data_IF_430261570826
#
_entry.id   IF_430261570826
#
_cell.length_a   1.000
_cell.length_b   1.000
_cell.length_c   1.000
_cell.angle_alpha   90.00
_cell.angle_beta   90.00
_cell.angle_gamma   90.00
#
_symmetry.space_group_name_H-M   'P 1'
#
loop_
_entity.id
_entity.type
_entity.pdbx_description
1 polymer ?
#
# COMPACT_ATOMS: atom_id res chain seq x y z
N UNK A 1 31.29 59.41 -34.13
CA UNK A 1 31.97 60.45 -32.75
C UNK A 1 32.67 59.80 -31.95
N UNK A 2 33.31 59.89 -31.17
CA UNK A 2 34.14 60.89 -30.38
C UNK A 2 33.70 61.23 -28.89
N UNK A 3 33.98 60.79 -27.94
CA UNK A 3 34.74 60.45 -27.02
C UNK A 3 35.21 58.80 -26.41
N UNK A 4 36.01 58.15 -25.64
CA UNK A 4 36.92 58.73 -24.87
C UNK A 4 37.67 57.51 -24.56
N UNK A 5 38.52 57.08 -24.48
CA UNK A 5 40.04 57.06 -23.27
C UNK A 5 39.92 56.89 -22.06
N UNK A 6 40.81 56.80 -21.32
CA UNK A 6 41.68 55.45 -21.17
C UNK A 6 42.97 55.60 -20.19
N UNK A 7 43.47 54.40 -19.87
CA UNK A 7 44.79 53.84 -18.54
C UNK A 7 44.56 54.56 -17.02
N UNK A 8 44.60 53.39 -16.44
CA UNK A 8 45.69 53.30 -15.47
C UNK A 8 45.50 51.95 -14.42
N UNK A 9 46.39 51.35 -13.97
CA UNK A 9 47.69 51.10 -13.63
C UNK A 9 47.85 51.72 -11.77
N UNK A 10 47.79 50.32 -11.41
CA UNK A 10 48.15 50.23 -9.65
C UNK A 10 48.68 49.41 -9.52
N UNK A 11 50.26 49.37 -8.80
CA UNK A 11 51.14 48.13 -8.65
C UNK A 11 50.99 48.45 -6.84
N UNK A 12 50.77 47.57 -6.06
CA UNK A 12 50.91 47.66 -4.38
C UNK A 12 51.55 46.04 -4.02
N UNK A 13 52.50 45.38 -4.23
CA UNK A 13 52.69 44.08 -3.32
C UNK A 13 53.20 44.14 -2.00
N UNK A 14 52.37 43.82 -1.29
CA UNK A 14 52.79 43.66 0.38
C UNK A 14 53.38 42.08 0.34
N UNK A 15 54.05 41.38 1.34
CA UNK A 15 54.84 40.63 1.18
C UNK A 15 54.62 40.10 3.29
N UNK A 16 53.85 39.07 3.20
CA UNK A 16 53.95 38.14 4.66
C UNK A 16 53.53 36.68 4.40
N UNK A 17 54.51 36.05 4.83
CA UNK A 17 54.88 34.12 4.69
C UNK A 17 54.97 34.00 5.86
N UNK A 18 53.73 32.65 6.75
CA UNK A 18 54.36 31.98 7.73
C UNK A 18 53.38 30.46 7.40
N UNK A 19 54.03 29.74 7.96
CA UNK A 19 53.27 28.37 8.50
C UNK A 19 52.40 27.52 7.90
N UNK A 20 52.62 26.19 8.22
CA UNK A 20 51.63 25.36 7.76
C UNK A 20 50.27 25.07 8.86
N UNK A 21 48.77 25.04 7.98
CA UNK A 21 48.28 24.76 9.17
C UNK A 21 46.80 23.52 8.91
N UNK A 22 46.90 22.40 8.70
CA UNK A 22 46.08 21.60 8.37
C UNK A 22 44.55 22.07 8.85
N UNK A 23 43.67 21.70 7.43
CA UNK A 23 41.88 21.74 8.46
C UNK A 23 41.24 21.88 6.98
N UNK A 24 40.47 21.19 6.46
CA UNK A 24 39.06 21.35 5.22
C UNK A 24 38.16 21.89 5.91
N UNK A 25 37.38 23.03 5.94
CA UNK A 25 36.35 22.91 5.83
C UNK A 25 35.47 22.29 5.04
N UNK A 26 33.84 21.20 5.68
CA UNK A 26 33.40 20.45 5.08
C UNK A 26 32.07 21.47 3.89
N UNK A 27 31.68 21.23 2.99
CA UNK A 27 30.83 22.11 1.99
C UNK A 27 29.58 20.78 2.13
N UNK A 28 28.46 22.38 2.82
CA UNK A 28 27.05 21.82 3.59
C UNK A 28 26.09 21.24 2.55
N UNK A 29 26.20 19.80 2.58
CA UNK A 29 25.23 18.87 1.70
C UNK A 29 23.83 19.05 1.55
N UNK A 30 23.01 20.34 1.31
CA UNK A 30 21.26 20.36 1.88
C UNK A 30 20.80 19.59 0.93
N UNK A 31 20.29 18.30 1.40
CA UNK A 31 19.54 16.77 0.84
C UNK A 31 18.52 16.99 1.95
N UNK A 32 17.16 16.90 1.25
CA UNK A 32 15.93 17.26 1.74
C UNK A 32 15.38 16.33 2.41
N UNK A 33 16.25 15.68 3.40
CA UNK A 33 15.69 14.11 3.86
C UNK A 33 14.30 14.64 5.08
N UNK A 34 13.21 14.10 4.54
CA UNK A 34 11.96 14.42 5.66
C UNK A 34 12.00 13.52 7.09
N UNK A 35 11.68 14.50 7.79
CA UNK A 35 12.35 13.65 9.12
C UNK A 35 11.18 12.49 9.57
N UNK A 36 11.41 11.51 10.20
CA UNK A 36 10.52 10.34 10.97
C UNK A 36 10.05 10.99 12.05
N UNK A 37 8.84 11.29 12.39
CA UNK A 37 8.58 11.66 13.80
C UNK A 37 7.87 9.99 14.11
N UNK A 38 8.11 9.38 14.92
CA UNK A 38 7.78 8.32 15.33
C UNK A 38 6.58 8.49 16.48
N UNK A 39 6.29 7.25 15.78
CA UNK A 39 5.11 7.01 16.66
C UNK A 39 5.04 5.92 17.21
N UNK A 40 4.02 5.26 17.84
CA UNK A 40 3.88 3.54 18.69
C UNK A 40 4.05 2.89 17.16
N UNK A 41 4.63 1.72 17.51
CA UNK A 41 4.77 0.96 16.25
C UNK A 41 3.51 0.01 16.38
N UNK A 42 2.38 0.39 16.31
CA UNK A 42 1.22 -0.47 16.53
C UNK A 42 1.62 -1.88 14.59
N UNK A 43 1.45 -2.85 15.23
CA UNK A 43 1.41 -3.88 14.23
C UNK A 43 -0.18 -4.44 14.31
N UNK A 44 -0.51 -4.60 12.91
CA UNK A 44 -1.82 -4.77 12.37
C UNK A 44 -2.08 -6.16 13.87
N UNK A 45 -3.12 -6.57 13.76
CA UNK A 45 -4.55 -7.62 14.85
C UNK A 45 -5.54 -7.52 14.47
N UNK A 46 -6.07 -8.48 14.78
CA UNK A 46 -7.44 -9.23 14.58
C UNK A 46 -7.62 -9.47 13.06
N UNK A 47 -9.59 -9.73 13.24
CA UNK A 47 -9.78 -9.75 11.72
C UNK A 47 -9.32 -8.67 10.77
N UNK A 48 -9.00 -9.30 9.22
CA UNK A 48 -8.57 -7.83 8.76
C UNK A 48 -9.25 -7.62 7.44
N UNK A 49 -9.32 -6.71 6.80
CA UNK A 49 -10.46 -6.34 5.93
C UNK A 49 -9.61 -5.53 4.83
N UNK A 50 -9.88 -5.35 3.55
CA UNK A 50 -9.42 -4.43 2.43
C UNK A 50 -10.69 -3.89 1.42
N UNK A 51 -10.55 -2.52 1.92
CA UNK A 51 -11.58 -1.54 1.19
C UNK A 51 -10.97 -0.79 0.24
N UNK A 52 -11.36 -0.91 -1.00
CA UNK A 52 -10.79 -0.06 -2.04
C UNK A 52 -12.10 0.11 -2.63
N UNK A 53 -11.34 0.87 -3.74
CA UNK A 53 -11.83 1.58 -5.02
C UNK A 53 -10.51 1.30 -6.26
N UNK A 54 -10.80 0.97 -7.48
CA UNK A 54 -10.00 0.84 -8.61
C UNK A 54 -10.94 0.62 -10.07
N UNK A 55 -10.49 2.38 -10.74
CA UNK A 55 -11.11 2.19 -12.10
C UNK A 55 -10.24 1.53 -12.72
N UNK A 56 -11.31 0.82 -13.92
CA UNK A 56 -10.44 0.02 -15.17
C UNK A 56 -10.05 1.01 -16.33
N UNK A 57 -10.34 0.62 -17.17
CA UNK A 57 -10.33 1.69 -18.65
C UNK A 57 -9.37 2.00 -18.47
N UNK A 58 -8.43 3.61 -19.44
CA UNK A 58 -7.46 3.98 -19.97
C UNK A 58 -7.22 5.22 -18.57
N UNK A 59 -6.07 4.84 -18.06
CA UNK A 59 -5.16 4.92 -16.84
C UNK A 59 -3.86 5.82 -17.47
N UNK A 60 -3.77 7.26 -17.16
CA UNK A 60 -2.75 8.30 -17.41
C UNK A 60 -1.10 6.99 -16.95
N UNK A 61 -0.16 7.51 -18.17
CA UNK A 61 0.68 6.69 -18.24
C UNK A 61 1.16 5.22 -18.16
N UNK A 62 -0.31 4.79 -18.12
CA UNK A 62 -0.83 2.98 -18.89
C UNK A 62 -1.53 2.70 -19.77
N UNK A 63 -2.12 3.30 -20.06
CA UNK A 63 -2.88 3.09 -21.20
C UNK A 63 -4.20 1.82 -20.76
N UNK A 64 -5.34 1.82 -21.47
CA UNK A 64 -6.23 0.66 -21.24
C UNK A 64 -5.81 -0.43 -20.35
N UNK A 65 -6.91 -0.68 -19.40
CA UNK A 65 -6.62 -2.40 -18.47
C UNK A 65 -8.15 -2.72 -17.67
N UNK A 66 -7.90 -4.10 -18.08
CA UNK A 66 -9.17 -4.36 -17.93
C UNK A 66 -9.35 -4.75 -16.73
N UNK A 67 -8.07 -4.69 -15.70
CA UNK A 67 -8.49 -4.47 -14.23
C UNK A 67 -7.33 -3.48 -14.16
N UNK A 68 -8.20 -2.89 -13.17
CA UNK A 68 -7.63 -1.85 -12.42
C UNK A 68 -6.38 -1.75 -11.69
N UNK A 69 -5.90 -0.66 -11.94
CA UNK A 69 -4.11 -0.68 -11.56
C UNK A 69 -4.88 -0.90 -9.53
N UNK A 70 -5.40 -0.36 -8.74
CA UNK A 70 -5.25 -0.97 -7.59
C UNK A 70 -5.68 -1.94 -7.46
N UNK A 71 -6.55 -2.30 -8.21
CA UNK A 71 -7.29 -4.19 -7.95
C UNK A 71 -5.99 -4.92 -7.82
N UNK A 72 -5.03 -4.78 -8.71
CA UNK A 72 -3.91 -5.30 -8.72
C UNK A 72 -3.04 -5.82 -7.50
N UNK A 73 -2.66 -4.60 -6.96
CA UNK A 73 -2.27 -4.34 -5.76
C UNK A 73 -2.83 -4.90 -4.43
N UNK A 74 -4.18 -5.02 -4.32
CA UNK A 74 -5.06 -5.91 -3.29
C UNK A 74 -4.71 -7.31 -3.88
N UNK A 75 -4.89 -7.97 -5.00
CA UNK A 75 -4.36 -9.63 -5.52
C UNK A 75 -3.31 -9.37 -4.97
N UNK A 76 -2.32 -8.91 -4.58
CA UNK A 76 -0.68 -9.43 -3.98
C UNK A 76 -0.80 -8.82 -2.62
N UNK A 77 -1.68 -8.19 -1.95
CA UNK A 77 -2.27 -8.33 -0.18
C UNK A 77 -2.86 -9.65 0.13
N UNK A 78 -3.82 -10.05 -1.10
CA UNK A 78 -5.00 -11.44 -0.43
C UNK A 78 -3.77 -12.80 -0.93
N UNK A 79 -2.45 -12.14 -1.58
CA UNK A 79 -2.14 -13.47 -1.73
C UNK A 79 -0.54 -13.74 -0.66
N UNK A 80 -0.79 -12.82 0.43
CA UNK A 80 0.58 -12.50 1.39
C UNK A 80 -0.03 -12.39 3.02
N UNK A 81 -1.70 -12.19 2.46
CA UNK A 81 -2.25 -12.02 3.82
C UNK A 81 -3.64 -12.70 3.81
N UNK A 82 -4.20 -13.14 5.03
CA UNK A 82 -5.54 -13.47 5.45
C UNK A 82 -6.28 -12.16 5.52
N UNK A 83 -7.18 -11.97 4.33
CA UNK A 83 -8.53 -11.17 4.16
C UNK A 83 -9.68 -10.64 3.72
N UNK A 84 -10.27 -10.60 4.31
CA UNK A 84 -11.96 -10.45 3.52
C UNK A 84 -11.75 -9.35 2.71
N UNK A 85 -12.31 -8.88 1.41
CA UNK A 85 -12.51 -8.07 0.45
C UNK A 85 -13.60 -7.49 0.19
N UNK A 86 -13.43 -5.80 0.05
CA UNK A 86 -14.88 -4.81 -0.24
C UNK A 86 -13.90 -4.08 -1.44
N UNK A 87 -14.67 -4.47 -2.53
CA UNK A 87 -14.90 -3.28 -3.09
C UNK A 87 -15.72 -2.12 -3.28
N UNK A 88 -15.47 -1.01 -3.19
CA UNK A 88 -16.63 0.43 -3.43
C UNK A 88 -16.62 0.84 -4.76
N UNK A 89 -17.99 -0.02 -5.55
CA UNK A 89 -18.57 -0.19 -6.88
C UNK A 89 -19.64 1.17 -6.98
N UNK A 90 -19.35 2.33 -7.64
CA UNK A 90 -20.20 3.50 -7.84
C UNK A 90 -21.20 3.08 -8.50
N UNK A 91 -22.39 4.18 -8.15
CA UNK A 91 -23.48 3.34 -8.28
C UNK A 91 -23.70 3.96 -10.04
N UNK A 92 -22.97 5.03 -10.57
CA UNK A 92 -22.45 5.47 -11.47
C UNK A 92 -21.39 5.64 -12.16
N UNK A 93 -20.65 4.44 -13.02
CA UNK A 93 -19.37 4.34 -13.28
C UNK A 93 -18.71 5.83 -14.31
N UNK A 94 -17.37 5.84 -13.83
CA UNK A 94 -16.13 6.73 -14.21
C UNK A 94 -16.43 7.03 -15.45
N UNK A 95 -16.39 7.96 -16.30
CA UNK A 95 -15.95 7.21 -18.02
C UNK A 95 -14.91 6.72 -18.37
N UNK A 96 -14.75 6.36 -19.58
CA UNK A 96 -13.86 5.34 -19.66
C UNK A 96 -12.62 5.79 -20.63
N UNK A 97 -12.64 6.83 -21.91
CA UNK A 97 -12.09 7.35 -21.56
C UNK A 97 -11.04 8.50 -20.75
N UNK A 98 -9.98 8.81 -20.92
CA UNK A 98 -8.96 9.27 -20.19
C UNK A 98 -9.48 10.58 -20.28
N UNK A 99 -9.57 11.53 -20.61
CA UNK A 99 -9.84 12.80 -21.00
C UNK A 99 -11.65 13.24 -20.75
N UNK A 100 -12.39 12.43 -20.78
CA UNK A 100 -13.78 12.99 -20.75
C UNK A 100 -13.76 12.42 -18.59
N UNK A 101 -13.46 11.47 -18.35
CA UNK A 101 -12.63 10.73 -16.73
C UNK A 101 -12.06 12.19 -15.80
N UNK A 102 -11.15 12.65 -16.35
CA UNK A 102 -10.40 13.84 -16.38
C UNK A 102 -11.70 15.27 -16.15
N UNK A 103 -12.16 15.39 -16.72
CA UNK A 103 -12.98 16.66 -16.93
C UNK A 103 -14.47 16.05 -15.70
N UNK A 104 -14.86 15.03 -15.81
CA UNK A 104 -15.48 14.96 -14.59
C UNK A 104 -15.20 14.69 -13.33
N UNK A 105 -14.31 13.94 -12.88
CA UNK A 105 -13.73 14.07 -11.85
C UNK A 105 -12.92 15.23 -11.38
N UNK A 106 -12.57 16.01 -12.20
CA UNK A 106 -12.32 17.69 -11.88
C UNK A 106 -14.10 18.13 -11.25
N UNK A 107 -14.71 18.54 -12.22
CA UNK A 107 -16.21 19.06 -11.68
C UNK A 107 -16.96 17.71 -10.35
N UNK A 108 -16.71 16.74 -10.25
CA UNK A 108 -17.01 16.00 -8.86
C UNK A 108 -16.35 16.99 -7.78
N UNK A 109 -14.62 17.53 -8.23
CA UNK A 109 -14.29 17.57 -6.85
C UNK A 109 -14.78 19.58 -6.64
N UNK A 110 -14.91 19.91 -7.82
CA UNK A 110 -15.20 21.12 -7.89
C UNK A 110 -16.45 21.70 -6.83
N UNK A 111 -17.18 20.59 -7.20
CA UNK A 111 -18.85 20.57 -6.94
C UNK A 111 -18.94 19.89 -5.22
N UNK A 112 -17.95 19.70 -4.52
CA UNK A 112 -17.85 18.62 -3.12
C UNK A 112 -18.66 17.55 -3.56
N UNK A 113 -18.89 17.16 -4.45
CA UNK A 113 -20.22 15.93 -4.62
C UNK A 113 -19.45 14.44 -3.79
N UNK A 114 -21.00 13.67 -3.73
CA UNK A 114 -20.59 12.92 -2.59
C UNK A 114 -21.12 11.61 -3.71
N UNK A 115 -20.71 10.92 -4.77
CA UNK A 115 -21.22 9.43 -5.72
C UNK A 115 -21.50 8.43 -4.81
N UNK A 116 -22.78 8.14 -5.20
CA UNK A 116 -23.34 6.80 -4.67
C UNK A 116 -22.48 5.33 -5.07
N UNK A 117 -22.75 4.31 -4.00
CA UNK A 117 -21.91 3.18 -4.14
C UNK A 117 -23.06 1.92 -4.15
N UNK A 118 -23.17 0.91 -5.07
CA UNK A 118 -24.00 -0.05 -5.18
C UNK A 118 -23.90 -0.89 -3.92
N UNK A 119 -23.43 -1.36 -3.43
CA UNK A 119 -22.99 -2.48 -2.21
C UNK A 119 -22.82 -1.91 -0.84
N UNK A 120 -23.54 -2.57 0.08
CA UNK A 120 -22.94 -2.27 1.52
C UNK A 120 -22.44 -3.51 2.75
N UNK A 121 -22.23 -2.75 3.25
CA UNK A 121 -20.65 -4.04 4.27
C UNK A 121 -21.34 -3.91 5.77
N UNK A 122 -22.00 -4.94 6.23
CA UNK A 122 -22.82 -4.92 7.45
C UNK A 122 -22.14 -5.29 8.35
N UNK A 123 -20.80 -5.66 8.37
CA UNK A 123 -20.27 -6.11 9.65
C UNK A 123 -19.19 -5.68 9.76
N UNK A 124 -18.73 -4.54 9.59
CA UNK A 124 -17.29 -3.82 9.67
C UNK A 124 -17.23 -3.87 10.86
N UNK A 125 -18.07 -4.19 11.76
CA UNK A 125 -17.46 -4.12 13.56
C UNK A 125 -16.54 -5.22 13.49
N UNK A 126 -17.04 -6.45 13.03
CA UNK A 126 -15.94 -7.64 13.13
C UNK A 126 -14.16 -7.63 12.75
N UNK A 127 -13.68 -6.52 12.17
CA UNK A 127 -12.72 -5.97 11.76
C UNK A 127 -11.39 -4.98 12.43
N UNK A 128 -10.53 -5.42 12.88
CA UNK A 128 -9.82 -4.68 13.90
C UNK A 128 -9.12 -4.00 12.99
N UNK A 129 -7.92 -4.57 12.22
CA UNK A 129 -7.68 -3.94 11.34
C UNK A 129 -8.21 -3.68 9.77
N UNK A 130 -8.38 -2.37 9.24
CA UNK A 130 -9.01 -2.05 7.75
C UNK A 130 -8.09 -1.54 7.17
N UNK A 131 -7.53 -2.23 5.93
CA UNK A 131 -6.26 -1.48 4.68
C UNK A 131 -7.54 -0.91 4.04
N UNK A 132 -7.70 1.00 4.06
CA UNK A 132 -8.09 1.52 2.86
C UNK A 132 -7.33 2.03 1.51
N UNK A 133 -8.02 2.33 0.63
CA UNK A 133 -6.94 2.71 -0.46
C UNK A 133 -7.81 2.73 -1.90
N UNK A 134 -7.15 3.67 -2.72
CA UNK A 134 -7.60 3.13 -4.44
C UNK A 134 -6.54 3.90 -5.42
N UNK A 135 -6.97 4.80 -6.22
CA UNK A 135 -6.37 5.51 -7.45
C UNK A 135 -5.71 6.80 -6.34
N UNK A 136 -4.95 7.45 -6.90
CA UNK A 136 -4.72 9.08 -6.36
C UNK A 136 -4.84 9.92 -7.57
N UNK A 137 -6.28 10.89 -7.96
CA UNK A 137 -6.38 11.92 -8.95
C UNK A 137 -6.67 13.17 -8.44
N UNK A 138 -5.68 14.21 -9.18
CA UNK A 138 -5.60 15.52 -8.59
C UNK A 138 -5.38 15.22 -7.53
N UNK A 139 -3.98 14.74 -6.46
CA UNK A 139 -3.59 14.83 -5.51
C UNK A 139 -4.05 14.44 -4.09
N UNK A 140 -5.45 13.95 -4.36
CA UNK A 140 -6.30 12.95 -3.61
C UNK A 140 -7.10 11.67 -4.04
N UNK A 141 -7.89 11.03 -2.59
CA UNK A 141 -8.88 10.25 -3.01
C UNK A 141 -9.64 10.71 -4.01
N UNK A 142 -10.55 9.95 -4.76
CA UNK A 142 -11.47 9.77 -5.37
C UNK A 142 -12.50 10.37 -3.93
N UNK A 143 -13.49 11.90 -4.64
CA UNK A 143 -15.03 11.60 -3.57
C UNK A 143 -15.82 10.79 -3.44
N UNK A 144 -16.05 10.08 -3.70
CA UNK A 144 -16.26 8.40 -3.80
C UNK A 144 -15.74 7.88 -2.34
N UNK A 145 -14.63 8.16 -1.76
CA UNK A 145 -14.46 8.13 -0.34
C UNK A 145 -14.56 8.58 0.87
N UNK A 146 -15.52 9.82 0.42
CA UNK A 146 -15.95 10.49 1.61
C UNK A 146 -17.23 9.78 1.82
N UNK A 147 -18.11 9.60 0.91
CA UNK A 147 -19.60 8.99 0.90
C UNK A 147 -19.04 8.26 1.71
N UNK A 148 -18.11 7.21 1.25
CA UNK A 148 -18.04 6.07 2.53
C UNK A 148 -17.70 5.86 3.84
N UNK A 149 -16.93 7.29 4.15
CA UNK A 149 -16.30 7.44 5.12
C UNK A 149 -17.22 7.83 6.00
N UNK A 150 -18.43 8.99 5.38
CA UNK A 150 -19.28 9.56 6.09
C UNK A 150 -20.44 8.38 6.40
N UNK A 151 -20.70 7.25 5.56
CA UNK A 151 -21.82 6.27 5.93
C UNK A 151 -21.07 5.48 6.95
N UNK A 152 -19.79 5.55 7.12
CA UNK A 152 -19.09 4.59 7.93
C UNK A 152 -18.39 4.94 9.33
N UNK A 153 -19.31 5.61 10.09
CA UNK A 153 -18.37 6.27 11.16
C UNK A 153 -17.49 5.36 12.42
N UNK A 154 -18.12 4.04 12.25
CA UNK A 154 -17.72 2.59 13.23
C UNK A 154 -16.00 2.29 12.77
N UNK A 155 -15.44 3.23 11.81
CA UNK A 155 -13.88 3.39 11.14
C UNK A 155 -13.28 4.00 12.35
N UNK A 156 -13.85 4.80 13.05
CA UNK A 156 -13.12 5.60 13.83
C UNK A 156 -12.45 4.49 15.07
N UNK A 157 -11.22 4.98 15.77
CA UNK A 157 -10.68 3.64 16.68
C UNK A 157 -10.25 2.52 16.09
N UNK A 158 -10.40 2.36 14.78
CA UNK A 158 -9.60 1.18 14.43
C UNK A 158 -8.24 1.22 14.15
N UNK A 159 -7.62 0.49 13.76
CA UNK A 159 -6.45 -0.10 13.08
C UNK A 159 -6.29 0.34 11.84
N UNK A 160 -5.96 1.18 10.97
CA UNK A 160 -6.39 1.81 9.52
C UNK A 160 -4.99 1.55 8.50
N UNK A 161 -4.74 0.86 7.76
CA UNK A 161 -3.69 1.12 7.00
C UNK A 161 -3.89 1.60 5.33
N UNK A 162 -3.03 2.55 4.80
CA UNK A 162 -3.11 3.60 4.13
C UNK A 162 -2.87 3.19 2.69
N UNK A 163 -3.72 2.93 1.71
CA UNK A 163 -2.67 2.28 0.57
C UNK A 163 -2.93 2.49 -0.69
N UNK A 164 -2.17 2.63 -1.86
CA UNK A 164 -3.10 2.93 -3.00
C UNK A 164 -2.24 2.66 -4.65
N UNK A 165 -2.55 3.67 -5.72
CA UNK A 165 -1.52 3.26 -6.70
C UNK A 165 -1.74 5.35 -7.54
N UNK A 166 -0.68 5.95 -8.16
CA UNK A 166 -0.80 7.36 -8.06
C UNK A 166 -0.02 6.94 -9.62
N UNK A 167 0.03 8.35 -10.31
CA UNK A 167 0.77 8.90 -11.34
C UNK A 167 2.09 9.43 -10.98
N UNK A 168 2.22 10.28 -9.65
CA UNK A 168 3.46 10.47 -9.16
C UNK A 168 3.08 10.97 -7.99
N UNK A 169 2.33 11.52 -7.27
CA UNK A 169 2.12 12.03 -5.96
C UNK A 169 2.44 11.60 -4.53
N UNK A 170 2.73 9.93 -4.44
CA UNK A 170 2.52 8.99 -3.83
C UNK A 170 1.11 9.24 -3.33
N UNK A 171 0.97 8.68 -1.79
CA UNK A 171 -0.44 8.60 -1.14
C UNK A 171 -0.76 8.82 0.15
N UNK A 172 0.26 10.05 0.26
CA UNK A 172 -0.05 10.23 1.99
C UNK A 172 -1.58 11.19 1.98
N UNK A 173 -2.32 11.77 0.68
CA UNK A 173 -3.66 12.20 1.43
C UNK A 173 -4.39 11.04 1.41
N UNK A 174 -4.45 9.73 1.53
CA UNK A 174 -5.33 8.63 1.97
C UNK A 174 -5.08 8.82 3.85
N UNK A 175 -3.30 9.09 4.56
CA UNK A 175 -3.51 9.30 5.62
C UNK A 175 -4.01 10.59 6.13
N UNK A 176 -4.41 11.70 5.09
CA UNK A 176 -5.07 13.12 5.37
C UNK A 176 -5.97 12.86 5.43
N UNK A 177 -6.77 12.27 4.86
CA UNK A 177 -8.35 11.82 4.24
C UNK A 177 -8.58 10.40 6.09
N UNK A 178 -8.11 9.96 5.80
CA UNK A 178 -8.53 8.61 7.24
C UNK A 178 -8.38 9.71 8.53
N UNK A 179 -7.25 10.52 8.54
CA UNK A 179 -7.55 11.52 9.97
C UNK A 179 -8.31 12.87 9.82
N UNK A 180 -9.12 12.93 8.69
CA UNK A 180 -10.02 14.36 8.63
C UNK A 180 -11.42 13.22 8.85
N UNK A 181 -11.75 11.78 8.94
CA UNK A 181 -12.97 11.47 9.17
C UNK A 181 -12.88 10.49 10.28
N UNK A 182 -11.65 9.73 10.52
CA UNK A 182 -11.50 8.98 11.77
C UNK A 182 -10.19 9.56 13.13
N UNK A 183 -10.23 10.61 13.35
CA UNK A 183 -9.41 11.07 14.23
C UNK A 183 -8.67 10.45 15.61
N UNK A 184 -9.26 9.28 15.92
CA UNK A 184 -8.82 8.23 16.84
C UNK A 184 -8.10 7.39 16.20
N UNK A 185 -8.40 6.85 14.93
CA UNK A 185 -8.07 5.66 14.55
C UNK A 185 -6.32 5.63 14.66
N UNK A 186 -5.55 4.19 14.70
CA UNK A 186 -4.34 4.61 14.83
C UNK A 186 -4.22 4.19 12.97
N UNK A 187 -3.32 4.93 12.79
CA UNK A 187 -2.82 4.76 10.71
C UNK A 187 -2.03 4.51 10.46
N UNK A 188 -0.92 3.38 10.22
CA UNK A 188 0.23 2.64 10.21
C UNK A 188 0.45 2.94 9.03
N UNK A 189 2.20 3.05 8.08
CA UNK A 189 2.95 3.07 7.76
C UNK A 189 2.47 2.62 5.90
N UNK A 190 1.87 3.47 5.38
CA UNK A 190 1.22 3.52 4.13
C UNK A 190 2.01 3.41 2.52
N UNK A 191 1.38 2.63 1.99
CA UNK A 191 1.92 1.78 0.59
C UNK A 191 1.83 2.80 -0.51
N UNK A 192 2.15 3.36 -1.06
CA UNK A 192 1.92 3.84 -2.54
C UNK A 192 2.66 3.26 -3.76
N UNK A 193 2.28 2.96 -4.73
CA UNK A 193 2.73 2.18 -6.05
C UNK A 193 2.72 3.20 -7.36
N UNK A 194 3.84 3.58 -8.11
CA UNK A 194 2.67 3.83 -9.37
C UNK A 194 2.09 3.11 -10.16
N UNK A 195 1.31 3.49 -11.05
CA UNK A 195 0.48 2.96 -11.75
C UNK A 195 1.11 2.46 -12.98
N UNK A 196 1.93 3.04 -13.33
CA UNK A 196 2.88 2.44 -14.62
C UNK A 196 4.12 1.17 -14.22
N UNK A 197 4.10 1.35 -12.83
CA UNK A 197 4.81 -0.24 -12.34
C UNK A 197 3.90 -0.98 -11.73
N UNK A 198 2.57 -0.79 -10.85
CA UNK A 198 1.95 -2.41 -10.16
C UNK A 198 2.35 -3.13 -10.49
N UNK A 199 2.23 -3.52 -12.03
CA UNK A 199 2.07 -4.96 -12.76
C UNK A 199 3.39 -5.53 -12.85
N UNK A 200 5.10 -4.71 -12.26
CA UNK A 200 6.18 -5.34 -12.29
C UNK A 200 6.01 -6.44 -11.15
N UNK A 201 6.88 -7.20 -11.29
CA UNK A 201 7.13 -8.04 -10.13
C UNK A 201 8.05 -7.45 -8.94
N UNK A 202 8.85 -6.47 -9.26
CA UNK A 202 9.35 -5.93 -7.78
C UNK A 202 8.29 -5.30 -7.17
N UNK A 203 7.08 -4.65 -7.66
CA UNK A 203 5.62 -3.56 -6.76
C UNK A 203 5.05 -4.84 -6.07
N UNK A 204 5.20 -6.40 -6.46
CA UNK A 204 4.87 -7.88 -5.45
C UNK A 204 5.71 -8.18 -4.44
N UNK A 205 7.14 -7.87 -5.00
CA UNK A 205 7.49 -7.99 -3.54
C UNK A 205 7.39 -6.76 -2.63
N UNK A 206 7.99 -5.45 -3.38
CA UNK A 206 7.56 -3.99 -2.32
C UNK A 206 5.95 -4.55 -0.98
N UNK A 207 4.96 -4.86 -1.68
CA UNK A 207 4.03 -5.12 -1.28
C UNK A 207 3.79 -6.31 -0.13
N UNK A 208 5.00 -7.52 -0.80
CA UNK A 208 5.13 -8.43 -0.04
C UNK A 208 6.34 -8.21 1.55
N UNK A 209 7.02 -6.89 1.45
CA UNK A 209 7.80 -6.55 2.45
C UNK A 209 7.07 -5.13 3.21
N UNK A 210 6.36 -4.32 2.84
CA UNK A 210 5.15 -3.56 3.39
C UNK A 210 4.81 -4.69 4.23
N UNK A 211 3.95 -5.28 4.17
CA UNK A 211 3.00 -6.30 5.26
C UNK A 211 3.94 -6.58 6.05
N UNK A 212 5.08 -7.44 6.00
CA UNK A 212 6.26 -8.10 6.68
C UNK A 212 6.24 -7.01 8.09
N UNK A 213 6.74 -5.21 7.41
CA UNK A 213 6.71 -4.55 8.44
C UNK A 213 5.76 -4.58 9.00
N UNK A 214 4.33 -4.69 8.73
CA UNK A 214 3.48 -4.57 9.69
C UNK A 214 2.77 -5.82 10.95
N UNK A 215 3.27 -6.25 10.83
CA UNK A 215 3.05 -7.85 11.57
C UNK A 215 2.49 -8.56 10.32
N UNK A 216 1.90 -8.16 9.28
CA UNK A 216 0.83 -8.84 8.57
C UNK A 216 1.68 -9.53 7.67
N UNK A 217 0.96 -11.19 7.90
CA UNK A 217 1.46 -12.15 7.23
C UNK A 217 0.13 -13.47 7.21
N UNK A 218 0.44 -13.97 6.09
CA UNK A 218 -0.80 -15.31 5.69
C UNK A 218 -0.32 -16.61 6.67
N UNK A 219 -0.92 -16.72 7.97
CA UNK A 219 -0.67 -17.81 8.70
C UNK A 219 -0.72 -18.97 8.78
N UNK A 220 0.22 -19.90 8.26
CA UNK A 220 0.93 -20.96 7.80
C UNK A 220 1.01 -21.95 8.73
N UNK A 221 -0.08 -22.59 9.50
CA UNK A 221 -0.17 -23.30 10.31
C UNK A 221 1.01 -24.55 9.94
N UNK A 222 2.20 -24.40 9.68
CA UNK A 222 2.91 -26.09 9.80
C UNK A 222 2.99 -27.25 11.22
N UNK A 223 2.61 -28.33 10.29
CA UNK A 223 2.97 -29.35 11.66
C UNK A 223 4.60 -29.92 11.44
N UNK A 224 4.82 -29.49 12.35
CA UNK A 224 6.62 -29.45 12.49
C UNK A 224 6.81 -31.10 12.40
N UNK A 225 6.27 -32.11 13.24
CA UNK A 225 6.41 -33.84 13.32
C UNK A 225 5.25 -33.94 13.98
N UNK A 226 4.73 -35.42 13.15
CA UNK A 226 4.20 -36.12 13.64
C UNK A 226 4.78 -37.67 14.22
N UNK A 227 4.54 -38.06 15.08
CA UNK A 227 5.41 -39.10 16.02
C UNK A 227 4.01 -40.53 16.60
N UNK A 228 4.05 -41.41 15.67
CA UNK A 228 3.22 -42.75 16.08
C UNK A 228 4.07 -43.54 17.65
N UNK A 229 2.86 -43.74 18.42
CA UNK A 229 3.29 -44.44 19.58
C UNK A 229 2.99 -45.50 18.93
N UNK A 230 4.19 -45.98 18.20
CA UNK A 230 3.80 -48.03 17.42
C UNK A 230 4.89 -48.57 16.77
N UNK A 231 5.63 -49.57 17.62
CA UNK A 231 6.78 -50.31 17.27
C UNK A 231 6.33 -51.34 15.59
N UNK A 232 5.48 -50.49 15.12
CA UNK A 232 5.31 -50.88 13.41
C UNK A 232 5.72 -50.23 12.57
N UNK A 233 6.19 -50.77 11.45
CA UNK A 233 6.71 -49.73 10.80
C UNK A 233 6.21 -49.22 9.86
N UNK A 234 4.61 -48.86 9.64
CA UNK A 234 3.22 -47.94 9.13
C UNK A 234 2.47 -47.88 10.27
N UNK A 235 2.12 -47.19 10.13
CA UNK A 235 0.54 -46.54 10.67
C UNK A 235 0.17 -45.50 10.28
N UNK A 236 -1.30 -46.12 9.47
CA UNK A 236 -2.25 -44.68 8.90
C UNK A 236 -3.23 -44.25 10.54
N UNK A 237 -3.40 -43.16 10.23
CA UNK A 237 -4.03 -42.15 11.37
C UNK A 237 -5.27 -41.54 10.40
N UNK A 238 -6.44 -41.17 10.63
CA UNK A 238 -7.30 -40.40 10.18
C UNK A 238 -6.75 -38.90 11.04
N UNK A 239 -7.53 -37.02 10.13
CA UNK A 239 -7.01 -36.44 10.20
C UNK A 239 -7.32 -36.03 11.94
N UNK A 240 -8.45 -36.32 12.53
CA UNK A 240 -9.23 -36.24 13.74
C UNK A 240 -8.27 -37.73 14.65
N UNK A 241 -6.61 -38.01 14.50
CA UNK A 241 -5.86 -38.79 15.19
C UNK A 241 -6.66 -40.22 15.46
N UNK A 242 -7.57 -40.61 15.22
CA UNK A 242 -8.07 -41.98 15.35
C UNK A 242 -7.34 -42.92 14.29
N UNK A 243 -6.85 -44.11 14.68
CA UNK A 243 -6.33 -44.86 13.52
C UNK A 243 -6.65 -45.70 13.10
N UNK A 244 -6.18 -44.84 11.58
CA UNK A 244 -7.27 -46.13 10.79
C UNK A 244 -6.56 -47.25 9.72
N UNK A 245 -7.23 -47.97 9.70
CA UNK A 245 -7.09 -49.54 9.16
C UNK A 245 -7.56 -49.73 7.84
N UNK A 246 -7.87 -48.99 7.49
CA UNK A 246 -8.08 -48.94 5.70
C UNK A 246 -7.06 -48.65 4.34
N UNK A 247 -7.16 -49.58 3.34
CA UNK A 247 -6.61 -49.34 2.18
C UNK A 247 -6.14 -47.83 1.96
N UNK A 248 -7.45 -47.04 1.26
CA UNK A 248 -7.12 -45.70 1.28
C UNK A 248 -6.36 -44.93 2.07
N UNK A 249 -5.19 -43.94 1.39
CA UNK A 249 -3.85 -43.57 2.33
C UNK A 249 -4.34 -42.01 1.74
N UNK A 250 -4.55 -41.07 2.31
CA UNK A 250 -4.22 -39.52 2.04
C UNK A 250 -3.29 -39.25 2.49
N UNK A 251 -1.95 -38.75 1.15
CA UNK A 251 -0.85 -38.34 2.40
C UNK A 251 -0.48 -37.04 1.37
N UNK A 252 0.40 -35.97 1.95
CA UNK A 252 1.05 -34.71 1.45
C UNK A 252 2.06 -35.11 0.64
N UNK A 253 2.81 -34.95 -0.17
CA UNK A 253 4.04 -34.77 -1.04
C UNK A 253 4.09 -33.55 -1.39
N UNK A 254 5.19 -33.13 -1.34
CA UNK A 254 6.08 -31.46 -2.23
C UNK A 254 4.58 -30.91 -2.08
N UNK A 255 3.82 -30.18 -1.05
CA UNK A 255 2.70 -29.98 -0.65
C UNK A 255 1.15 -29.87 -1.21
N UNK A 256 1.28 -31.05 -2.25
CA UNK A 256 -0.02 -31.70 -3.03
C UNK A 256 -0.02 -32.71 -2.36
N UNK A 257 -1.96 -32.99 -2.08
CA UNK A 257 -2.63 -33.90 -1.57
C UNK A 257 -2.31 -35.40 -2.61
N UNK A 258 -2.18 -36.10 -2.10
CA UNK A 258 -2.12 -37.57 -3.03
C UNK A 258 -3.42 -38.30 -2.39
N UNK A 259 -4.03 -39.59 -3.02
CA UNK A 259 -5.16 -40.67 -2.70
C UNK A 259 -4.63 -41.95 -2.74
N UNK A 260 -4.02 -42.55 -2.49
CA UNK A 260 -3.57 -43.88 -3.22
C UNK A 260 -4.63 -44.90 -2.92
N UNK A 261 -5.54 -45.16 -3.80
CA UNK A 261 -5.79 -46.50 -3.29
C UNK A 261 -5.33 -47.71 -3.14
#
# INVERSE_FOLDING_TARGET
MKKILTFALTFCAFIAAMACGSNDPEVDGMTGATEQTGGDEGTAKGKMLVIYFSRADENWQVGYVERGNTAIMVDYIKEQADVDVFEIVPVVAYPADYDECTAYVTEEINENRRPAYKNEITNLADYETVFIGGPIWWGRPPMLFRTFFEAHPELDGKTIIPFGTHGGSGVGSYTTLIKEYCPNATVLESLGISGSSVRNVSSKNTVENWLKKLGVDKQSTSISNVRAKTNTANASYTLNGTRSNGQQRIYIRNGNKYIKR
#
